data_IF_169579630527
#
_entry.id   IF_169579630527
#
_cell.length_a   1.000
_cell.length_b   1.000
_cell.length_c   1.000
_cell.angle_alpha   90.00
_cell.angle_beta   90.00
_cell.angle_gamma   90.00
#
_symmetry.space_group_name_H-M   'P 1'
#
loop_
_entity.id
_entity.type
_entity.pdbx_description
1 polymer ?
#
# COMPACT_ATOMS: atom_id res chain seq x y z
N UNK A 1 -6.20 28.03 -17.41
CA UNK A 1 -6.28 26.94 -16.43
C UNK A 1 -5.03 26.29 -15.94
N UNK A 2 -4.28 26.93 -14.87
CA UNK A 2 -3.82 25.77 -14.09
C UNK A 2 -3.97 24.35 -13.77
N UNK A 3 -3.11 23.42 -14.27
CA UNK A 3 -3.15 21.85 -13.48
C UNK A 3 -2.38 22.12 -12.08
N UNK A 4 -3.56 21.79 -11.40
CA UNK A 4 -3.75 22.17 -9.91
C UNK A 4 -2.61 20.86 -9.59
N UNK A 5 -1.24 21.65 -9.08
CA UNK A 5 -0.50 20.76 -8.59
C UNK A 5 -1.02 19.87 -7.38
N UNK A 6 -1.80 18.83 -7.51
CA UNK A 6 -1.77 17.63 -6.53
C UNK A 6 -0.90 17.68 -5.74
N UNK A 7 -0.95 18.76 -4.42
CA UNK A 7 0.41 18.88 -3.11
C UNK A 7 0.60 17.03 -3.15
N UNK A 8 1.77 16.76 -3.72
CA UNK A 8 2.50 15.26 -3.38
C UNK A 8 2.82 15.48 -1.69
N UNK A 9 2.22 14.51 -0.85
CA UNK A 9 2.90 14.39 0.24
C UNK A 9 3.96 14.11 -0.02
N UNK A 10 5.16 15.01 0.38
CA UNK A 10 6.78 14.31 0.49
C UNK A 10 6.71 13.35 1.38
N UNK A 11 6.21 12.64 1.48
CA UNK A 11 5.93 11.72 2.73
C UNK A 11 7.16 10.60 2.35
N UNK A 12 8.29 10.32 2.62
CA UNK A 12 9.67 9.59 2.45
C UNK A 12 9.55 8.44 3.50
N UNK A 13 8.74 7.81 3.06
CA UNK A 13 8.36 6.33 4.02
C UNK A 13 9.20 5.22 3.87
N UNK A 14 10.41 4.77 4.48
CA UNK A 14 11.38 3.45 4.08
C UNK A 14 10.88 3.54 2.01
N UNK A 15 10.61 2.36 1.38
CA UNK A 15 10.65 2.35 0.08
C UNK A 15 9.46 2.52 -0.59
N UNK A 16 8.51 3.56 -0.09
CA UNK A 16 7.22 4.01 -0.61
C UNK A 16 7.61 5.36 -1.80
N UNK A 17 7.28 5.31 -2.46
CA UNK A 17 7.20 6.25 -4.06
C UNK A 17 6.08 6.35 -4.26
N UNK A 18 6.12 7.90 -4.09
CA UNK A 18 4.48 8.65 -4.61
C UNK A 18 4.36 8.09 -6.44
N UNK A 19 3.22 8.31 -6.70
CA UNK A 19 3.27 7.45 -7.84
C UNK A 19 1.89 8.81 -8.62
N UNK A 20 0.83 8.15 -8.12
CA UNK A 20 -0.07 9.60 -8.42
C UNK A 20 -0.99 9.68 -7.33
N UNK A 21 -1.37 11.17 -7.68
CA UNK A 21 -2.88 11.81 -6.38
C UNK A 21 -4.17 12.14 -7.77
N UNK A 22 -5.10 12.25 -7.28
CA UNK A 22 -6.59 12.35 -7.81
C UNK A 22 -7.10 12.75 -6.60
N UNK A 23 -8.74 13.59 -7.10
CA UNK A 23 -9.02 14.13 -6.50
C UNK A 23 -9.47 13.17 -5.32
N UNK A 24 -10.03 12.32 -4.92
CA UNK A 24 -10.46 11.40 -4.02
C UNK A 24 -9.19 10.60 -3.52
N UNK A 25 -8.12 10.27 -3.87
CA UNK A 25 -7.28 9.59 -3.86
C UNK A 25 -5.64 9.99 -3.84
N UNK A 26 -5.06 9.17 -3.37
CA UNK A 26 -3.34 9.28 -3.68
C UNK A 26 -2.91 7.56 -3.77
N UNK A 27 -1.54 7.57 -4.55
CA UNK A 27 -1.12 6.79 -4.77
C UNK A 27 0.15 5.89 -4.14
N UNK A 28 0.67 5.39 -3.73
CA UNK A 28 1.86 4.96 -3.28
C UNK A 28 2.37 3.46 -3.95
N UNK A 29 3.55 3.44 -4.54
CA UNK A 29 4.09 1.97 -4.84
C UNK A 29 5.24 1.34 -4.04
N UNK A 30 5.36 0.10 -3.40
CA UNK A 30 6.49 -0.22 -3.30
C UNK A 30 7.07 -1.37 -3.77
N UNK A 31 8.12 -1.68 -3.88
CA UNK A 31 9.11 -2.04 -4.72
C UNK A 31 9.18 -3.48 -3.55
N UNK A 32 8.97 -4.50 -4.25
CA UNK A 32 8.55 -5.58 -3.20
C UNK A 32 10.15 -6.59 -3.68
N UNK A 33 11.26 -7.06 -2.46
CA UNK A 33 12.27 -7.71 -2.93
C UNK A 33 11.78 -9.29 -3.07
N UNK A 34 12.87 -10.09 -3.34
CA UNK A 34 12.55 -11.28 -3.76
C UNK A 34 12.45 -12.07 -1.99
N UNK A 35 11.17 -12.43 -1.85
CA UNK A 35 10.83 -13.42 -0.71
C UNK A 35 10.89 -14.89 -0.45
N UNK A 36 11.52 -15.77 -0.31
CA UNK A 36 11.37 -17.16 -0.11
C UNK A 36 9.65 -17.81 0.49
N UNK A 37 9.60 -18.79 0.35
CA UNK A 37 7.84 -19.73 0.71
C UNK A 37 7.53 -18.77 2.34
N UNK A 38 8.79 -18.96 3.10
CA UNK A 38 8.11 -18.87 4.51
C UNK A 38 7.86 -17.58 4.91
N UNK A 39 8.61 -16.71 4.62
CA UNK A 39 8.88 -15.38 4.61
C UNK A 39 7.68 -14.36 3.99
N UNK A 40 7.62 -14.79 2.69
CA UNK A 40 6.08 -14.64 1.95
C UNK A 40 4.53 -14.78 2.85
N UNK A 41 4.90 -16.18 3.32
CA UNK A 41 3.83 -16.72 3.90
C UNK A 41 3.65 -15.51 5.49
N UNK A 42 4.55 -15.23 5.96
CA UNK A 42 4.37 -14.70 7.07
C UNK A 42 4.18 -13.53 6.98
N UNK A 43 4.35 -12.64 6.50
CA UNK A 43 4.44 -11.18 5.37
C UNK A 43 2.79 -11.17 4.59
N UNK A 44 2.25 -12.44 3.83
CA UNK A 44 1.31 -11.47 3.81
C UNK A 44 0.19 -12.00 5.12
N UNK A 45 0.70 -12.97 5.94
CA UNK A 45 -0.16 -13.02 7.40
C UNK A 45 -0.93 -11.98 8.33
N UNK A 46 0.64 -11.00 8.35
CA UNK A 46 0.88 -9.89 8.78
C UNK A 46 -0.17 -8.60 8.39
N UNK A 47 -0.04 -8.58 6.67
CA UNK A 47 -1.00 -7.67 6.23
C UNK A 47 -2.29 -7.91 6.11
N UNK A 48 -2.58 -9.25 6.36
CA UNK A 48 -4.10 -9.73 6.16
C UNK A 48 -4.56 -8.92 7.61
N UNK A 49 -3.49 -8.83 8.62
CA UNK A 49 -4.17 -8.63 9.79
C UNK A 49 -4.48 -6.74 9.57
N UNK A 50 -4.05 -5.76 8.73
CA UNK A 50 -4.32 -4.61 8.78
C UNK A 50 -5.42 -4.17 8.31
N UNK A 51 -6.77 -5.10 7.82
CA UNK A 51 -7.55 -4.62 7.22
C UNK A 51 -8.89 -5.69 7.01
N UNK A 52 -9.89 -5.69 6.26
CA UNK A 52 -10.85 -6.56 5.59
C UNK A 52 -10.31 -7.05 4.37
N UNK A 53 -9.95 -8.58 4.06
CA UNK A 53 -9.37 -8.87 3.95
C UNK A 53 -10.72 -9.43 2.71
N UNK A 54 -10.43 -8.94 1.12
CA UNK A 54 -10.97 -10.03 0.27
C UNK A 54 -10.14 -10.53 -1.11
N UNK A 55 -10.45 -11.80 -0.86
CA UNK A 55 -9.45 -12.50 -1.53
C UNK A 55 -10.21 -12.79 -3.25
N UNK A 56 -9.35 -12.73 -4.05
CA UNK A 56 -9.80 -12.98 -5.97
C UNK A 56 -9.46 -14.30 -6.28
N UNK A 57 -9.77 -14.74 -7.23
CA UNK A 57 -9.90 -16.17 -7.56
C UNK A 57 -8.44 -16.73 -8.73
N UNK A 58 -7.80 -15.43 -8.76
CA UNK A 58 -6.66 -15.42 -8.79
C UNK A 58 -5.41 -14.96 -8.05
N UNK A 59 -5.44 -15.03 -7.01
CA UNK A 59 -4.47 -15.02 -5.49
C UNK A 59 -4.12 -14.12 -5.20
N UNK A 60 -4.58 -12.53 -5.69
CA UNK A 60 -4.54 -11.67 -5.49
C UNK A 60 -5.46 -11.24 -4.21
N UNK A 61 -5.26 -10.74 -3.10
CA UNK A 61 -6.06 -9.73 -1.90
C UNK A 61 -6.05 -8.93 -1.40
N UNK A 62 -7.00 -8.07 -1.56
CA UNK A 62 -7.28 -6.66 -1.61
C UNK A 62 -7.90 -6.62 -0.35
N UNK A 63 -6.80 -5.81 0.61
CA UNK A 63 -7.31 -5.57 2.05
C UNK A 63 -7.58 -4.21 2.14
N UNK A 64 -8.78 -3.53 2.62
CA UNK A 64 -9.42 -2.68 3.35
C UNK A 64 -9.56 -2.01 4.10
N UNK A 65 -9.78 -0.76 4.50
CA UNK A 65 -10.17 -0.08 5.86
C UNK A 65 -10.50 1.66 5.80
N UNK A 66 -10.74 1.92 6.35
CA UNK A 66 -11.29 3.29 6.23
C UNK A 66 -10.71 4.41 5.61
N UNK A 67 -9.23 4.21 5.72
CA UNK A 67 -8.10 4.72 5.09
C UNK A 67 -8.29 4.59 3.95
N UNK A 68 -8.50 3.77 2.96
CA UNK A 68 -8.58 2.93 1.90
C UNK A 68 -8.16 1.46 1.83
N UNK A 69 -7.27 1.27 0.52
CA UNK A 69 -6.94 0.03 0.49
C UNK A 69 -5.50 -0.39 -0.58
N UNK A 70 -5.19 -1.87 -0.29
CA UNK A 70 -4.00 -2.00 -0.98
C UNK A 70 -4.27 -3.25 -1.28
N UNK A 71 -3.72 -3.88 -2.00
CA UNK A 71 -3.61 -5.20 -2.55
C UNK A 71 -1.87 -6.52 -2.58
N UNK A 72 -2.19 -7.08 -2.25
CA UNK A 72 -1.04 -8.23 -1.43
C UNK A 72 -1.10 -8.81 -2.93
N UNK A 73 -0.04 -8.63 -3.81
CA UNK A 73 -0.41 -9.32 -4.87
C UNK A 73 0.63 -10.85 -4.63
N UNK A 74 0.63 -11.42 -5.45
CA UNK A 74 0.82 -13.06 -6.10
C UNK A 74 2.66 -13.07 -6.30
N UNK A 75 3.20 -14.23 -5.85
CA UNK A 75 4.88 -14.10 -5.47
C UNK A 75 5.39 -13.68 -6.83
N UNK A 76 6.51 -13.27 -6.52
CA UNK A 76 7.06 -12.51 -7.80
C UNK A 76 6.48 -11.23 -8.67
N UNK A 77 5.55 -11.11 -7.88
CA UNK A 77 5.27 -9.56 -8.62
C UNK A 77 6.30 -8.24 -7.99
N UNK A 78 7.22 -7.52 -8.82
CA UNK A 78 7.86 -6.59 -8.56
C UNK A 78 7.49 -5.73 -7.29
N UNK A 79 6.37 -4.88 -7.49
CA UNK A 79 5.58 -3.79 -6.61
C UNK A 79 4.67 -4.00 -6.25
N UNK A 80 4.38 -3.73 -4.61
CA UNK A 80 3.13 -3.55 -4.09
C UNK A 80 2.26 -1.81 -4.00
N UNK A 81 1.28 -1.78 -4.06
CA UNK A 81 0.17 -0.40 -4.53
C UNK A 81 -0.77 -0.38 -3.07
N UNK A 82 -0.77 0.53 -2.77
CA UNK A 82 -1.63 1.61 -1.58
C UNK A 82 -2.00 2.25 -2.02
N UNK A 83 -3.53 2.55 -2.18
CA UNK A 83 -4.42 3.79 -2.29
C UNK A 83 -4.78 4.43 -1.12
N UNK A 84 -5.06 5.30 -0.65
CA UNK A 84 -5.12 6.12 0.29
C UNK A 84 -6.72 7.06 0.01
N UNK A 85 -7.58 7.44 0.37
CA UNK A 85 -8.57 8.37 0.31
C UNK A 85 -8.43 9.67 0.72
N UNK A 86 -8.39 10.55 0.19
CA UNK A 86 -8.02 11.81 0.56
C UNK A 86 -8.44 12.53 1.37
N UNK A 87 -9.50 11.65 2.31
CA UNK A 87 -10.18 12.25 3.62
C UNK A 87 -9.57 10.98 4.75
N UNK A 88 -8.73 10.41 4.30
CA UNK A 88 -7.26 10.23 5.00
C UNK A 88 -6.46 10.66 6.24
N UNK A 89 -6.28 11.27 7.39
CA UNK A 89 -4.96 12.05 7.93
C UNK A 89 -3.82 11.62 7.64
N UNK A 90 -3.03 12.39 7.03
CA UNK A 90 -2.11 12.12 6.55
C UNK A 90 -1.12 11.24 7.70
N UNK A 91 -1.30 11.62 9.15
CA UNK A 91 -0.51 11.06 10.61
C UNK A 91 -1.35 9.44 9.97
N UNK A 92 -2.28 9.06 9.89
CA UNK A 92 -2.62 7.71 9.71
C UNK A 92 -2.43 7.22 8.50
N UNK A 93 -2.00 8.11 7.27
CA UNK A 93 -1.55 7.62 5.91
C UNK A 93 -0.29 7.36 6.03
N UNK A 94 0.96 7.91 6.99
CA UNK A 94 2.12 8.27 6.97
C UNK A 94 2.42 6.63 8.02
N UNK A 95 1.52 6.43 9.18
CA UNK A 95 1.70 5.40 10.31
C UNK A 95 1.18 4.20 9.48
N UNK A 96 0.68 3.62 8.60
CA UNK A 96 0.26 2.50 7.87
C UNK A 96 1.18 2.27 6.68
N UNK A 97 1.97 3.55 6.16
CA UNK A 97 2.75 3.49 4.79
C UNK A 97 4.03 2.64 6.10
N UNK A 98 4.40 3.70 7.33
CA UNK A 98 5.31 2.58 8.28
C UNK A 98 5.07 1.05 8.56
N UNK A 99 4.21 1.25 9.09
CA UNK A 99 3.22 -0.26 9.29
C UNK A 99 3.79 -1.20 8.46
N UNK A 100 3.25 -0.82 7.09
CA UNK A 100 3.36 -2.14 6.30
C UNK A 100 5.14 -2.16 5.56
N UNK A 101 5.96 -0.88 5.59
CA UNK A 101 7.45 -1.00 5.29
C UNK A 101 7.84 -2.06 6.05
N UNK A 102 7.63 -1.65 7.57
CA UNK A 102 8.33 -2.97 8.75
C UNK A 102 7.98 -4.51 8.71
N UNK A 103 6.83 -4.20 7.69
CA UNK A 103 6.25 -6.03 7.36
C UNK A 103 6.85 -6.36 5.88
N UNK A 104 7.58 -5.59 5.02
CA UNK A 104 8.00 -5.86 3.69
C UNK A 104 9.60 -6.10 3.86
N UNK A 105 10.08 -5.52 5.11
CA UNK A 105 11.41 -5.89 5.45
C UNK A 105 11.84 -7.27 6.12
#
# INVERSE_FOLDING_TARGET
MTIGECDGDDVAVGNWRWRQACVDYVVYVCPLPAFDTAHWQEMVKRLRALGICQDTAFGVTTVRGPWGFFQIPVPGFPEMKITFFQIAEKSERRRLLTEIAAILE
#
